data_IF_596114104697
#
_entry.id   IF_596114104697
#
_cell.length_a   1.000
_cell.length_b   1.000
_cell.length_c   1.000
_cell.angle_alpha   90.00
_cell.angle_beta   90.00
_cell.angle_gamma   90.00
#
_symmetry.space_group_name_H-M   'P 1'
#
loop_
_entity.id
_entity.type
_entity.pdbx_description
1 polymer ?
#
# COMPACT_ATOMS: atom_id res chain seq x y z
N UNK A 1 -6.86 16.55 -13.29
CA UNK A 1 -6.56 16.33 -11.86
C UNK A 1 -5.58 18.07 -11.62
N UNK A 2 -5.62 18.80 -12.77
CA UNK A 2 -4.92 20.23 -11.61
C UNK A 2 -5.90 21.35 -11.24
N UNK A 3 -7.07 20.87 -11.36
CA UNK A 3 -8.41 21.56 -10.69
C UNK A 3 -8.50 20.89 -9.44
N UNK A 4 -8.00 19.46 -8.83
CA UNK A 4 -8.57 19.03 -7.92
C UNK A 4 -7.57 19.48 -6.74
N UNK A 5 -6.14 19.42 -7.61
CA UNK A 5 -4.61 19.87 -6.33
C UNK A 5 -5.06 21.70 -6.54
N UNK A 6 -5.49 22.13 -6.67
CA UNK A 6 -5.55 23.85 -7.17
C UNK A 6 -6.92 24.31 -6.40
N UNK A 7 -8.02 23.82 -6.44
CA UNK A 7 -9.15 24.09 -6.32
C UNK A 7 -9.74 23.34 -4.64
N UNK A 8 -9.39 21.85 -4.53
CA UNK A 8 -9.61 21.36 -3.76
C UNK A 8 -8.88 21.08 -2.67
N UNK A 9 -7.60 20.54 -3.14
CA UNK A 9 -6.60 20.01 -1.84
C UNK A 9 -5.82 21.47 -1.04
N UNK A 10 -5.49 22.02 -1.81
CA UNK A 10 -4.52 22.94 -1.43
C UNK A 10 -5.11 23.93 -0.79
N UNK A 11 -6.49 24.66 -0.67
CA UNK A 11 -7.32 25.27 -0.22
C UNK A 11 -7.77 24.57 1.25
N UNK A 12 -8.13 22.86 1.05
CA UNK A 12 -8.20 22.05 1.88
C UNK A 12 -7.27 22.28 3.00
N UNK A 13 -5.92 22.14 2.81
CA UNK A 13 -4.81 21.81 3.43
C UNK A 13 -4.43 23.43 3.96
N UNK A 14 -5.08 24.41 3.64
CA UNK A 14 -4.55 25.85 4.02
C UNK A 14 -5.56 26.13 5.57
N UNK A 15 -6.60 25.19 5.04
CA UNK A 15 -7.74 25.81 6.66
C UNK A 15 -7.27 24.83 7.75
N UNK A 16 -6.39 23.70 7.69
CA UNK A 16 -5.80 23.33 8.81
C UNK A 16 -4.74 23.87 9.79
N UNK A 17 -4.30 25.05 9.02
CA UNK A 17 -3.30 25.96 9.36
C UNK A 17 -1.24 25.28 9.33
N UNK A 18 -1.68 24.65 8.12
CA UNK A 18 -0.39 24.23 7.43
C UNK A 18 0.22 25.16 7.22
N UNK A 19 2.03 24.94 7.29
CA UNK A 19 2.77 25.86 7.08
C UNK A 19 2.62 25.88 5.07
N UNK A 20 2.96 27.10 4.26
CA UNK A 20 2.00 26.94 3.10
C UNK A 20 3.32 26.17 2.31
N UNK A 21 5.02 26.13 2.79
CA UNK A 21 6.08 24.96 2.48
C UNK A 21 5.48 23.72 2.38
N UNK A 22 4.94 23.30 3.85
CA UNK A 22 4.60 21.70 4.01
C UNK A 22 3.29 21.22 2.80
N UNK A 23 2.25 22.13 2.67
CA UNK A 23 1.22 22.17 1.61
C UNK A 23 1.85 21.70 0.15
N UNK A 24 2.57 22.85 -0.02
CA UNK A 24 4.06 22.56 -1.44
C UNK A 24 4.26 20.86 -1.51
N UNK A 25 4.90 20.80 -0.88
CA UNK A 25 5.79 19.10 -0.41
C UNK A 25 4.59 18.20 -0.58
N UNK A 26 3.58 18.17 -0.13
CA UNK A 26 2.42 17.21 -0.04
C UNK A 26 1.63 17.35 -1.18
N UNK A 27 1.30 18.22 -1.85
CA UNK A 27 -0.06 18.43 -3.42
C UNK A 27 1.44 18.46 -4.20
N UNK A 28 2.52 18.26 -3.89
CA UNK A 28 3.75 17.79 -5.12
C UNK A 28 3.92 16.29 -5.43
N UNK A 29 3.59 15.70 -3.69
CA UNK A 29 3.80 14.30 -4.03
C UNK A 29 2.30 13.77 -4.20
N UNK A 30 1.39 14.25 -4.35
CA UNK A 30 0.18 14.18 -4.42
C UNK A 30 0.47 14.05 -6.29
N UNK A 31 0.55 15.41 -6.31
CA UNK A 31 0.47 15.44 -8.23
C UNK A 31 1.42 14.63 -9.11
N UNK A 32 2.25 13.91 -7.95
CA UNK A 32 3.30 12.79 -8.97
C UNK A 32 3.11 11.86 -9.14
N UNK A 33 2.30 11.00 -7.82
CA UNK A 33 1.70 10.02 -7.99
C UNK A 33 0.67 9.89 -8.81
N UNK A 34 -0.43 11.20 -8.64
CA UNK A 34 -1.51 10.95 -9.67
C UNK A 34 -0.99 10.90 -10.91
N UNK A 35 -0.46 11.85 -11.64
CA UNK A 35 0.24 12.19 -12.75
C UNK A 35 0.87 10.59 -13.17
N UNK A 36 1.74 9.98 -12.90
CA UNK A 36 2.33 8.26 -12.62
C UNK A 36 1.15 7.46 -12.91
N UNK A 37 0.29 7.45 -12.34
CA UNK A 37 -0.58 6.59 -12.45
C UNK A 37 -1.98 6.70 -13.49
N UNK A 38 -2.28 8.32 -13.89
CA UNK A 38 -3.59 8.88 -14.28
C UNK A 38 -2.94 8.66 -15.81
N UNK A 39 -1.28 9.08 -16.32
CA UNK A 39 -0.71 8.88 -17.55
C UNK A 39 -0.86 7.40 -18.17
N UNK A 40 -1.21 6.74 -17.54
CA UNK A 40 -0.95 4.72 -17.74
C UNK A 40 -2.54 4.33 -17.61
N UNK A 41 -3.78 5.17 -17.41
CA UNK A 41 -4.66 5.14 -17.00
C UNK A 41 -5.17 3.67 -18.45
N UNK A 42 -5.02 4.12 -19.43
CA UNK A 42 -5.10 3.32 -20.30
C UNK A 42 -4.85 2.21 -20.69
N UNK A 43 -3.38 1.62 -19.98
CA UNK A 43 -2.58 0.78 -19.47
C UNK A 43 -3.44 -0.28 -18.42
N UNK A 44 -3.96 -1.57 -18.95
CA UNK A 44 -5.09 -1.94 -17.81
C UNK A 44 -3.87 -3.08 -17.21
N UNK A 45 -2.88 -3.12 -17.68
CA UNK A 45 -2.17 -4.05 -16.97
C UNK A 45 -1.17 -3.37 -15.78
N UNK A 46 -0.50 -2.50 -16.07
CA UNK A 46 0.07 -1.51 -15.27
C UNK A 46 -0.90 -1.02 -14.42
N UNK A 47 -2.53 0.15 -14.62
CA UNK A 47 -3.36 0.53 -13.98
C UNK A 47 -3.55 -0.89 -12.52
N UNK A 48 -4.36 -1.92 -13.22
CA UNK A 48 -4.77 -2.67 -12.34
C UNK A 48 -3.89 -3.18 -11.54
N UNK A 49 -2.82 -3.11 -11.63
CA UNK A 49 -1.20 -3.95 -10.62
C UNK A 49 -1.27 -3.17 -9.84
N UNK A 50 -0.98 -1.82 -9.94
CA UNK A 50 -1.34 -0.88 -9.20
C UNK A 50 -2.18 -0.37 -8.17
N UNK A 51 -3.54 -0.68 -8.71
CA UNK A 51 -4.83 -0.36 -8.42
C UNK A 51 -5.42 -1.79 -7.25
N UNK A 52 -4.60 -2.76 -7.40
CA UNK A 52 -4.97 -3.43 -6.31
C UNK A 52 -4.15 -3.74 -5.21
N UNK A 53 -3.00 -2.69 -4.89
CA UNK A 53 -2.19 -2.54 -3.88
C UNK A 53 -2.99 -1.99 -2.74
N UNK A 54 -4.14 -0.60 -2.98
CA UNK A 54 -4.54 -0.35 -2.09
C UNK A 54 -6.21 -1.18 -2.06
N UNK A 55 -6.07 -1.75 -2.71
CA UNK A 55 -7.48 -2.26 -3.09
C UNK A 55 -8.42 -2.64 -1.66
N UNK A 56 -8.10 -3.74 -0.86
CA UNK A 56 -8.26 -3.80 0.65
C UNK A 56 -9.13 -2.73 1.55
N UNK A 57 -8.21 -1.52 1.00
CA UNK A 57 -8.60 -0.37 2.06
C UNK A 57 -9.74 0.30 0.91
N UNK A 58 -9.87 0.86 -0.14
CA UNK A 58 -10.34 0.98 -0.90
C UNK A 58 -11.70 0.82 -0.56
N UNK A 59 -12.27 -0.54 -0.86
CA UNK A 59 -13.36 -0.92 -0.73
C UNK A 59 -14.54 -0.88 0.64
N UNK A 60 -13.64 -0.33 0.96
CA UNK A 60 -14.33 0.51 2.15
C UNK A 60 -14.70 1.98 2.37
N UNK A 61 -13.93 2.34 1.60
CA UNK A 61 -14.37 4.09 0.91
C UNK A 61 -15.75 4.20 0.64
N UNK A 62 -15.92 5.67 1.40
CA UNK A 62 -17.59 6.36 0.79
C UNK A 62 -16.65 7.41 -0.81
N UNK A 63 -17.84 7.99 -1.31
CA UNK A 63 -19.20 7.09 -1.51
C UNK A 63 -18.95 5.46 -2.51
N UNK A 64 -19.92 5.09 -2.58
CA UNK A 64 -19.88 3.62 -3.18
C UNK A 64 -19.33 3.74 -4.68
N UNK A 65 -18.78 4.25 -5.39
CA UNK A 65 -18.13 4.38 -6.56
C UNK A 65 -17.22 3.40 -7.21
N UNK A 66 -17.13 3.69 -8.69
CA UNK A 66 -16.25 2.35 -9.39
C UNK A 66 -14.84 2.00 -8.17
N UNK A 67 -14.62 0.67 -8.23
CA UNK A 67 -13.66 0.08 -7.21
C UNK A 67 -12.01 0.93 -7.68
N UNK A 68 -12.06 1.04 -9.12
CA UNK A 68 -10.74 1.95 -10.02
C UNK A 68 -10.69 3.60 -9.16
N UNK A 69 -11.82 4.23 -9.27
CA UNK A 69 -11.54 5.26 -8.70
C UNK A 69 -11.50 5.46 -6.82
N UNK A 70 -11.90 4.72 -6.39
CA UNK A 70 -11.58 4.42 -4.88
C UNK A 70 -10.06 4.03 -4.25
N UNK A 71 -9.70 3.06 -5.32
CA UNK A 71 -8.07 2.19 -5.49
C UNK A 71 -7.54 3.64 -6.00
N UNK A 72 -7.67 4.35 -7.03
CA UNK A 72 -7.00 5.50 -7.01
C UNK A 72 -6.80 6.93 -5.97
N UNK A 73 -7.71 6.72 -5.53
CA UNK A 73 -7.88 7.73 -4.36
C UNK A 73 -6.71 7.32 -3.34
N UNK A 74 -6.72 6.11 -2.56
CA UNK A 74 -6.35 5.65 -1.68
C UNK A 74 -4.78 5.61 -2.20
N UNK A 75 -4.10 4.76 -3.17
CA UNK A 75 -3.17 4.89 -3.95
C UNK A 75 -2.22 5.74 -3.64
N UNK A 76 -3.23 7.39 -4.58
CA UNK A 76 -2.51 8.34 -4.91
C UNK A 76 -2.52 9.50 -3.95
N UNK A 77 -3.90 9.54 -3.07
CA UNK A 77 -3.77 10.87 -2.51
C UNK A 77 -3.70 10.22 -0.87
N UNK A 78 -4.55 9.22 -0.64
CA UNK A 78 -4.28 8.63 0.46
C UNK A 78 -3.05 8.18 1.19
N UNK A 79 -2.61 7.46 0.20
CA UNK A 79 -0.91 6.97 0.51
C UNK A 79 -0.14 8.08 -0.41
N UNK A 80 0.13 9.05 0.39
CA UNK A 80 1.00 10.31 -0.19
C UNK A 80 1.73 10.65 1.11
N UNK A 81 2.25 11.69 1.34
CA UNK A 81 2.75 12.39 2.24
C UNK A 81 1.90 13.12 3.05
N UNK A 82 0.46 13.15 2.63
CA UNK A 82 -1.20 13.61 3.36
C UNK A 82 -0.79 12.51 4.59
N UNK A 83 -0.33 11.34 4.84
CA UNK A 83 0.35 10.21 5.94
C UNK A 83 0.88 10.84 6.90
N UNK A 84 2.22 11.89 6.39
CA UNK A 84 3.03 12.20 7.40
C UNK A 84 2.11 13.52 8.29
N UNK A 85 0.96 14.24 7.70
CA UNK A 85 0.45 15.02 8.84
C UNK A 85 -0.44 14.53 9.86
N UNK A 86 -0.75 13.20 9.48
CA UNK A 86 -1.76 12.59 10.87
C UNK A 86 -1.09 11.55 11.60
N UNK A 87 -0.03 11.16 11.03
CA UNK A 87 0.28 9.61 11.81
C UNK A 87 1.09 9.79 12.98
N UNK A 88 2.30 10.76 13.27
CA UNK A 88 3.47 10.89 13.90
C UNK A 88 3.53 12.10 13.94
N UNK A 89 3.97 13.16 15.49
CA UNK A 89 4.98 13.97 15.68
C UNK A 89 5.89 14.15 14.66
N UNK A 90 6.35 12.82 14.84
CA UNK A 90 7.79 12.67 14.00
C UNK A 90 7.83 13.16 12.92
N UNK A 91 6.66 12.45 11.94
CA UNK A 91 6.82 12.97 10.55
C UNK A 91 6.06 14.04 10.20
N UNK A 92 5.47 14.61 11.10
CA UNK A 92 4.53 16.00 10.94
C UNK A 92 5.91 17.44 10.93
N UNK A 93 7.06 16.97 12.06
CA UNK A 93 8.13 17.95 12.12
C UNK A 93 8.61 17.47 10.78
N UNK A 94 8.53 16.57 10.57
CA UNK A 94 9.54 16.63 8.79
C UNK A 94 8.41 17.67 7.91
N UNK A 95 7.59 17.89 7.93
CA UNK A 95 7.21 18.95 7.12
C UNK A 95 6.52 19.92 7.78
N UNK A 96 7.63 20.67 8.98
CA UNK A 96 7.76 21.33 9.73
C UNK A 96 6.80 22.01 10.69
N UNK A 97 5.67 21.01 10.69
CA UNK A 97 4.72 21.19 11.90
C UNK A 97 4.84 20.93 13.17
N UNK A 98 4.53 20.89 14.13
CA UNK A 98 5.12 20.96 15.67
C UNK A 98 4.48 20.17 15.95
N UNK A 99 2.96 19.20 15.79
CA UNK A 99 2.19 18.19 15.91
C UNK A 99 2.09 17.63 14.83
N UNK A 100 0.94 16.75 14.78
CA UNK A 100 0.10 16.00 14.00
C UNK A 100 -0.94 16.82 13.85
N UNK A 101 -1.45 17.46 12.79
CA UNK A 101 -2.42 18.68 12.35
C UNK A 101 -3.46 18.06 11.30
N UNK A 102 -3.46 16.70 11.22
CA UNK A 102 -4.69 16.22 10.49
C UNK A 102 -5.26 15.20 11.78
N UNK A 103 -6.36 14.86 11.97
CA UNK A 103 -7.18 13.75 12.54
C UNK A 103 -7.19 12.81 11.47
N UNK A 104 -7.68 11.66 12.49
CA UNK A 104 -8.70 10.39 11.11
C UNK A 104 -9.97 10.96 10.56
N UNK A 105 -10.96 11.57 11.40
CA UNK A 105 -12.13 12.11 10.55
C UNK A 105 -11.76 13.28 9.24
N UNK A 106 -10.37 13.79 9.61
CA UNK A 106 -10.07 14.87 8.52
C UNK A 106 -9.43 14.03 7.05
N UNK A 107 -8.67 13.17 7.67
CA UNK A 107 -8.26 12.41 6.50
C UNK A 107 -9.21 11.40 5.84
N UNK A 108 -10.37 11.15 6.44
CA UNK A 108 -11.75 10.16 5.78
C UNK A 108 -11.93 11.50 5.16
N UNK A 109 -12.21 12.34 5.49
CA UNK A 109 -13.25 14.04 4.85
C UNK A 109 -12.55 14.38 3.30
N UNK A 110 -11.28 13.95 3.68
CA UNK A 110 -10.31 14.27 2.50
C UNK A 110 -10.24 12.94 1.91
N UNK A 111 -9.97 12.17 1.96
CA UNK A 111 -10.44 10.76 1.02
C UNK A 111 -11.52 10.56 -0.08
N UNK A 112 -12.67 11.40 0.96
CA UNK A 112 -14.14 11.45 0.47
C UNK A 112 -14.63 12.21 -0.55
N UNK A 113 -13.81 13.17 0.00
CA UNK A 113 -14.05 14.45 -1.32
C UNK A 113 -12.88 14.54 -2.73
N UNK A 114 -12.10 13.50 -2.54
CA UNK A 114 -11.03 13.04 -3.30
C UNK A 114 -11.85 12.11 -4.62
N UNK A 115 -12.23 11.26 -3.33
CA UNK A 115 -13.48 10.05 -4.39
C UNK A 115 -14.75 10.95 -5.17
N UNK A 116 -15.38 11.72 -4.65
CA UNK A 116 -16.44 12.87 -4.93
C UNK A 116 -16.31 13.25 -6.10
N UNK A 117 -14.67 14.34 -6.24
CA UNK A 117 -13.93 14.35 -7.33
C UNK A 117 -13.76 13.82 -8.17
N UNK A 118 -13.06 12.81 -8.18
CA UNK A 118 -12.86 11.50 -9.31
C UNK A 118 -13.84 10.58 -9.77
N UNK A 119 -15.08 10.52 -9.28
CA UNK A 119 -16.18 9.88 -10.11
C UNK A 119 -16.35 10.90 -11.12
N UNK A 120 -16.15 11.86 -11.39
CA UNK A 120 -16.77 12.96 -12.24
C UNK A 120 -15.78 13.35 -13.27
N UNK A 121 -14.71 12.79 -13.43
CA UNK A 121 -13.35 12.99 -13.94
C UNK A 121 -13.53 11.77 -15.04
N UNK A 122 -13.27 12.14 -16.40
CA UNK A 122 -12.88 11.23 -17.57
C UNK A 122 -11.47 10.89 -17.21
N UNK A 123 -11.33 9.95 -17.07
CA UNK A 123 -9.56 9.69 -16.37
C UNK A 123 -8.96 9.02 -17.87
N UNK A 124 -9.55 8.05 -18.84
CA UNK A 124 -9.02 7.95 -19.98
C UNK A 124 -9.08 9.32 -21.12
N UNK A 125 -10.14 10.23 -20.54
CA UNK A 125 -9.60 11.40 -21.60
C UNK A 125 -8.11 12.20 -20.80
N UNK A 126 -8.14 12.33 -19.17
CA UNK A 126 -7.14 12.99 -18.48
C UNK A 126 -5.56 12.34 -19.18
N UNK A 127 -5.70 11.07 -18.82
CA UNK A 127 -5.10 10.11 -19.41
C UNK A 127 -3.94 10.72 -20.73
N UNK A 128 -4.50 10.99 -21.73
CA UNK A 128 -3.81 11.49 -23.30
C UNK A 128 -3.52 13.35 -23.15
N UNK A 129 -3.91 13.98 -21.73
CA UNK A 129 -3.09 15.30 -21.37
C UNK A 129 -2.27 15.46 -20.89
N UNK A 130 -1.84 14.45 -20.02
CA UNK A 130 -0.96 14.44 -18.56
C UNK A 130 0.75 14.00 -19.95
N UNK A 131 1.82 14.94 -18.98
CA UNK A 131 3.02 14.56 -19.71
C UNK A 131 3.91 13.85 -18.47
N UNK A 132 4.62 13.38 -19.29
CA UNK A 132 5.73 12.51 -18.16
C UNK A 132 6.46 13.64 -17.50
N UNK A 133 6.57 13.21 -16.42
CA UNK A 133 7.17 14.08 -15.38
C UNK A 133 8.12 13.51 -15.21
N UNK A 134 9.60 13.86 -14.34
CA UNK A 134 11.19 13.48 -14.56
C UNK A 134 11.00 12.21 -12.96
N UNK A 135 10.50 12.93 -11.78
CA UNK A 135 9.56 11.92 -10.85
C UNK A 135 8.51 11.35 -11.63
N UNK A 136 8.98 9.69 -11.81
CA UNK A 136 8.03 8.96 -11.62
C UNK A 136 7.70 7.84 -10.63
N UNK A 137 6.83 8.04 -9.62
CA UNK A 137 7.37 6.98 -8.73
C UNK A 137 6.96 5.86 -8.78
N UNK A 138 6.29 5.42 -9.77
CA UNK A 138 5.39 3.49 -10.38
C UNK A 138 6.10 3.71 -11.01
N UNK A 139 6.22 4.50 -12.40
CA UNK A 139 6.97 3.93 -13.80
C UNK A 139 8.27 2.68 -13.75
N UNK A 140 8.93 2.83 -12.55
CA UNK A 140 10.14 2.10 -12.22
C UNK A 140 9.52 0.70 -12.05
N UNK A 141 8.59 0.13 -11.10
CA UNK A 141 8.52 -0.39 -10.19
C UNK A 141 8.31 -2.29 -11.13
N UNK A 142 7.22 -2.24 -12.02
CA UNK A 142 7.31 -3.20 -12.82
C UNK A 142 9.00 -3.94 -13.12
N UNK A 143 10.28 -2.85 -13.56
CA UNK A 143 11.44 -3.54 -13.81
C UNK A 143 12.50 -3.96 -12.52
N UNK A 144 12.03 -2.91 -12.00
CA UNK A 144 13.18 -3.49 -10.63
C UNK A 144 12.44 -4.23 -9.65
N UNK A 145 10.84 -4.83 -9.45
CA UNK A 145 10.18 -5.28 -8.66
C UNK A 145 9.41 -6.78 -9.42
N UNK A 146 10.12 -7.76 -10.40
CA UNK A 146 9.72 -8.06 -11.71
C UNK A 146 8.90 -9.45 -10.77
N UNK A 147 8.69 -10.33 -9.88
CA UNK A 147 8.30 -11.22 -9.28
C UNK A 147 7.18 -10.91 -8.16
N UNK A 148 7.78 -9.63 -7.42
CA UNK A 148 6.22 -8.94 -7.00
C UNK A 148 5.19 -8.60 -8.12
N UNK A 149 5.75 -7.83 -8.90
CA UNK A 149 4.89 -7.02 -10.25
C UNK A 149 4.21 -8.19 -10.65
N UNK A 150 4.58 -9.50 -10.87
CA UNK A 150 3.88 -10.66 -11.50
C UNK A 150 2.99 -11.33 -11.05
N UNK A 151 3.20 -11.48 -9.56
CA UNK A 151 2.20 -11.54 -8.77
C UNK A 151 0.78 -10.83 -8.64
N UNK A 152 1.06 -9.74 -8.08
CA UNK A 152 0.12 -8.63 -8.32
C UNK A 152 -0.62 -8.59 -9.28
N UNK A 153 -0.10 -8.93 -10.24
CA UNK A 153 -0.71 -8.63 -11.77
C UNK A 153 -1.59 -9.99 -11.82
N UNK A 154 -1.09 -11.08 -11.53
CA UNK A 154 -2.02 -11.61 -11.67
C UNK A 154 -3.34 -12.03 -10.71
N UNK A 155 -3.33 -11.50 -9.60
CA UNK A 155 -3.74 -11.20 -8.98
C UNK A 155 -4.95 -10.09 -9.49
N UNK A 156 -4.80 -8.93 -9.86
CA UNK A 156 -5.07 -7.97 -10.78
C UNK A 156 -6.11 -8.49 -12.06
N UNK A 157 -5.67 -8.94 -12.91
CA UNK A 157 -6.13 -9.41 -13.99
C UNK A 157 -6.77 -10.52 -13.85
N UNK A 158 -7.42 -11.50 -12.78
CA UNK A 158 -8.15 -12.76 -12.59
C UNK A 158 -9.26 -12.23 -12.13
N UNK A 159 -10.38 -12.35 -12.02
CA UNK A 159 -11.34 -12.11 -11.47
C UNK A 159 -11.66 -13.58 -10.30
N UNK A 160 -11.31 -15.02 -11.01
CA UNK A 160 -11.32 -15.70 -9.85
C UNK A 160 -10.31 -16.02 -8.85
N UNK A 161 -10.49 -16.58 -8.02
CA UNK A 161 -10.30 -16.44 -6.36
C UNK A 161 -9.48 -17.27 -6.25
N UNK A 162 -8.80 -18.20 -7.23
CA UNK A 162 -7.08 -19.02 -6.95
C UNK A 162 -6.86 -18.60 -8.46
N UNK A 163 -5.56 -18.25 -8.78
CA UNK A 163 -4.94 -18.40 -10.03
C UNK A 163 -3.29 -18.84 -9.92
N UNK A 164 -3.22 -19.60 -11.04
CA UNK A 164 -1.81 -20.01 -11.03
C UNK A 164 -1.23 -19.26 -12.52
N UNK A 165 -0.12 -19.45 -12.56
CA UNK A 165 0.94 -18.71 -13.59
C UNK A 165 2.21 -19.05 -13.28
N UNK A 166 3.36 -19.09 -14.60
CA UNK A 166 4.74 -20.02 -14.57
C UNK A 166 5.38 -18.80 -13.00
N UNK A 167 6.04 -19.49 -12.28
CA UNK A 167 6.82 -18.39 -11.81
C UNK A 167 7.81 -18.22 -11.83
N UNK A 168 8.03 -16.49 -11.99
CA UNK A 168 9.17 -16.14 -12.64
C UNK A 168 10.36 -16.33 -12.07
N UNK A 169 11.63 -16.40 -12.57
CA UNK A 169 12.75 -17.36 -12.28
C UNK A 169 13.71 -16.06 -11.88
N UNK A 170 14.17 -15.99 -10.75
CA UNK A 170 15.09 -14.56 -10.14
C UNK A 170 15.95 -14.79 -9.17
N UNK A 171 17.70 -14.97 -8.93
CA UNK A 171 18.08 -15.46 -8.20
C UNK A 171 17.68 -14.58 -6.74
N UNK A 172 17.65 -14.85 -5.30
CA UNK A 172 17.63 -14.59 -4.24
C UNK A 172 17.51 -12.64 -3.95
N UNK A 173 16.86 -11.82 -3.41
CA UNK A 173 16.71 -10.45 -3.49
C UNK A 173 16.82 -10.32 -2.09
N UNK A 174 18.21 -9.73 -1.98
CA UNK A 174 18.60 -9.03 -0.35
C UNK A 174 18.16 -7.66 -0.09
N UNK A 175 17.74 -7.54 1.14
CA UNK A 175 17.44 -6.29 1.95
C UNK A 175 18.76 -6.06 2.72
N UNK A 176 19.17 -4.92 2.20
CA UNK A 176 20.42 -4.06 2.84
C UNK A 176 19.89 -4.15 4.75
N UNK A 177 21.04 -4.42 5.75
CA UNK A 177 20.51 -4.02 7.09
C UNK A 177 21.25 -3.05 7.18
N UNK A 178 21.35 -1.76 7.55
CA UNK A 178 22.07 -0.37 7.59
C UNK A 178 22.63 -1.17 8.91
N UNK A 179 24.09 -0.92 8.64
CA UNK A 179 25.46 -1.16 9.51
C UNK A 179 25.39 0.25 10.15
N UNK A 180 24.92 -0.39 11.41
CA UNK A 180 25.16 0.49 12.78
C UNK A 180 23.88 2.06 13.09
N UNK A 181 22.95 1.53 13.79
CA UNK A 181 22.59 2.29 15.28
C UNK A 181 23.22 1.29 16.22
N UNK A 182 24.14 1.69 17.21
CA UNK A 182 24.05 0.61 18.57
C UNK A 182 22.52 0.43 18.61
N UNK A 183 21.87 -0.51 19.26
CA UNK A 183 20.33 -0.65 19.42
C UNK A 183 20.86 -0.91 21.16
N UNK A 184 20.02 0.03 21.77
CA UNK A 184 19.87 -0.70 23.08
C UNK A 184 18.36 -1.26 22.96
N UNK A 185 18.41 -2.48 23.34
CA UNK A 185 17.24 -3.10 23.48
C UNK A 185 15.70 -2.88 24.11
N UNK A 186 15.49 -2.08 24.66
CA UNK A 186 14.44 -1.28 25.48
C UNK A 186 14.11 -0.25 24.34
N UNK A 187 14.53 0.29 23.11
CA UNK A 187 13.98 1.04 22.06
C UNK A 187 12.87 0.12 21.24
N UNK A 188 11.82 0.91 21.33
CA UNK A 188 10.54 0.43 21.00
C UNK A 188 10.81 0.73 18.85
N UNK A 189 10.16 -0.09 18.55
CA UNK A 189 10.33 -0.08 17.04
C UNK A 189 9.40 1.74 16.80
N UNK A 190 10.33 2.39 16.19
CA UNK A 190 9.77 3.42 16.05
C UNK A 190 8.92 4.03 14.46
N UNK A 191 8.19 3.23 14.38
CA UNK A 191 7.11 3.47 13.28
C UNK A 191 7.19 5.01 12.81
N UNK A 192 7.45 5.85 11.77
CA UNK A 192 8.05 7.29 11.94
C UNK A 192 6.41 7.91 10.80
N UNK A 193 5.95 6.93 10.11
CA UNK A 193 4.77 7.45 9.33
C UNK A 193 4.79 6.19 8.19
N UNK A 194 3.72 5.36 7.74
CA UNK A 194 3.23 4.83 7.29
C UNK A 194 3.70 4.89 5.86
N UNK A 195 4.26 6.15 5.51
CA UNK A 195 5.10 6.46 3.98
C UNK A 195 6.70 6.35 3.98
N UNK A 196 6.93 5.88 5.09
CA UNK A 196 8.75 6.37 5.24
C UNK A 196 8.96 4.63 4.21
N UNK A 197 9.93 5.34 2.99
CA UNK A 197 10.50 4.09 2.29
C UNK A 197 11.31 3.36 2.75
N UNK A 198 12.05 3.33 4.33
CA UNK A 198 13.23 2.71 4.72
C UNK A 198 12.81 1.11 5.58
N UNK A 199 13.08 0.15 5.41
CA UNK A 199 13.11 -0.78 6.15
C UNK A 199 14.03 -0.78 6.72
N UNK A 200 13.66 -0.75 8.25
CA UNK A 200 14.83 -0.23 9.08
C UNK A 200 15.29 -1.91 9.47
N UNK A 201 16.37 -1.85 10.29
CA UNK A 201 17.25 -2.91 10.32
C UNK A 201 15.77 -4.07 11.73
N UNK A 202 15.01 -4.10 12.32
CA UNK A 202 14.33 -4.73 12.94
C UNK A 202 13.59 -5.45 11.88
N UNK A 203 12.78 -5.07 11.87
CA UNK A 203 11.66 -5.32 10.20
C UNK A 203 12.46 -5.93 9.28
N UNK A 204 13.66 -5.72 8.80
CA UNK A 204 14.71 -6.14 8.22
C UNK A 204 14.90 -8.07 8.29
N UNK A 205 15.39 -7.97 9.80
CA UNK A 205 15.46 -8.78 10.52
C UNK A 205 14.47 -10.66 10.61
N UNK A 206 12.73 -9.81 10.80
CA UNK A 206 11.90 -10.55 10.99
C UNK A 206 11.42 -11.19 9.59
N UNK A 207 11.78 -9.82 8.44
CA UNK A 207 11.77 -10.43 6.82
C UNK A 207 12.66 -11.57 7.00
N UNK A 208 14.02 -11.27 7.07
CA UNK A 208 14.87 -12.82 7.49
C UNK A 208 14.21 -13.95 7.91
N UNK A 209 14.08 -13.78 9.10
CA UNK A 209 13.11 -14.64 9.97
C UNK A 209 12.20 -15.59 9.24
N UNK A 210 11.16 -14.64 9.12
CA UNK A 210 10.00 -15.19 8.15
C UNK A 210 10.12 -16.00 6.54
N UNK A 211 11.40 -15.78 6.23
CA UNK A 211 11.91 -16.47 5.09
C UNK A 211 12.13 -17.33 5.14
N UNK A 212 13.01 -17.70 6.13
CA UNK A 212 14.11 -18.76 6.36
C UNK A 212 12.99 -20.32 5.92
N UNK A 213 13.08 -21.09 5.23
CA UNK A 213 12.80 -22.30 5.02
C UNK A 213 11.52 -22.48 4.38
N UNK A 214 11.24 -21.73 3.06
CA UNK A 214 10.21 -20.95 2.53
C UNK A 214 8.45 -20.63 3.74
N UNK A 215 9.00 -19.97 4.65
CA UNK A 215 7.68 -19.49 5.49
C UNK A 215 7.00 -18.57 4.96
N UNK A 216 6.02 -18.03 5.88
CA UNK A 216 5.21 -17.04 5.69
C UNK A 216 5.05 -15.96 6.04
N UNK A 217 4.95 -14.61 5.31
CA UNK A 217 5.07 -13.22 6.13
C UNK A 217 3.57 -12.73 5.79
N UNK A 218 2.68 -12.71 7.15
CA UNK A 218 1.85 -12.16 7.45
C UNK A 218 1.11 -10.82 7.88
N UNK A 219 0.62 -10.10 7.25
CA UNK A 219 -0.32 -8.75 7.77
C UNK A 219 -1.21 -8.84 7.51
N UNK A 220 -2.01 -8.21 8.33
CA UNK A 220 -3.54 -7.88 8.06
C UNK A 220 -3.91 -7.27 6.44
N UNK A 221 -3.46 -6.45 6.33
CA UNK A 221 -3.45 -6.05 5.11
C UNK A 221 -2.10 -5.25 4.42
N UNK A 222 -2.03 -5.24 3.16
CA UNK A 222 -1.09 -4.43 2.55
C UNK A 222 -0.59 -2.83 3.28
N UNK A 223 -1.80 -2.07 3.51
CA UNK A 223 -1.77 -0.51 4.48
C UNK A 223 -0.82 -1.20 5.64
N UNK A 224 -1.05 -2.11 6.06
CA UNK A 224 -0.08 -2.64 7.71
C UNK A 224 0.97 -2.86 7.16
N UNK A 225 1.50 -3.60 6.40
CA UNK A 225 2.82 -3.62 5.98
C UNK A 225 3.68 -2.01 5.80
N UNK A 226 2.76 -1.32 4.54
CA UNK A 226 3.69 0.03 4.28
C UNK A 226 2.07 0.56 3.40
N UNK A 227 2.34 2.10 3.88
CA UNK A 227 1.62 2.82 2.72
C UNK A 227 2.72 3.27 1.56
N UNK A 228 3.74 3.02 1.94
CA UNK A 228 4.82 3.58 0.59
C UNK A 228 5.01 2.34 -0.69
N UNK A 229 4.36 2.64 -2.06
CA UNK A 229 4.36 1.59 -2.80
C UNK A 229 5.41 0.86 -3.18
N UNK A 230 6.79 1.71 -3.39
CA UNK A 230 7.83 0.97 -3.55
C UNK A 230 8.16 -0.32 -2.30
N UNK A 231 8.33 0.27 -1.32
CA UNK A 231 8.64 0.16 -0.37
C UNK A 231 7.62 -1.64 0.21
N UNK A 232 6.31 -1.30 0.00
CA UNK A 232 5.87 -2.76 -0.52
C UNK A 232 5.80 -3.80 -1.47
N UNK A 233 6.31 -3.37 -3.09
CA UNK A 233 6.78 -4.29 -3.62
C UNK A 233 8.02 -4.46 -3.36
N UNK A 234 9.26 -3.52 -2.81
CA UNK A 234 10.44 -4.62 -2.07
C UNK A 234 10.30 -5.46 -1.40
N UNK A 235 9.13 -5.79 -0.55
CA UNK A 235 8.77 -6.23 0.81
C UNK A 235 8.53 -7.34 0.23
N UNK A 236 7.86 -7.38 -1.06
CA UNK A 236 6.94 -8.92 -1.64
C UNK A 236 7.97 -9.18 -2.93
N UNK A 237 8.88 -8.27 -3.04
CA UNK A 237 9.88 -8.94 -4.27
C UNK A 237 11.04 -9.89 -3.22
N UNK A 238 11.09 -9.96 -2.02
CA UNK A 238 12.01 -10.39 -1.16
C UNK A 238 11.62 -11.63 -1.26
N UNK A 239 10.30 -11.52 -0.05
CA UNK A 239 9.86 -12.42 0.11
C UNK A 239 9.58 -13.85 -0.85
N UNK A 240 8.88 -13.03 -1.87
CA UNK A 240 8.61 -14.00 -3.28
C UNK A 240 9.64 -14.62 -4.22
N UNK A 241 10.85 -14.01 -3.67
CA UNK A 241 11.99 -14.83 -4.30
C UNK A 241 13.02 -15.60 -3.73
N UNK A 242 12.24 -15.44 -2.16
CA UNK A 242 12.63 -16.35 -1.35
C UNK A 242 11.49 -17.45 -1.09
N UNK A 243 11.03 -17.92 -2.32
CA UNK A 243 9.89 -19.33 -2.20
C UNK A 243 8.97 -18.93 -1.25
N UNK A 244 8.97 -17.84 -0.49
CA UNK A 244 7.80 -17.51 1.13
C UNK A 244 6.46 -16.96 0.46
N UNK A 245 5.52 -17.09 1.42
CA UNK A 245 4.33 -16.83 0.85
C UNK A 245 4.07 -15.48 1.99
N UNK A 246 3.41 -14.60 1.17
CA UNK A 246 2.66 -13.04 1.38
C UNK A 246 1.20 -13.46 1.47
N UNK A 247 0.74 -13.25 2.88
CA UNK A 247 -0.57 -13.37 3.30
C UNK A 247 -1.49 -12.19 4.03
N UNK A 248 -2.74 -11.83 3.70
CA UNK A 248 -3.03 -11.16 4.08
C UNK A 248 -4.87 -11.60 4.39
N UNK A 249 -5.27 -11.27 5.35
CA UNK A 249 -7.11 -11.93 5.62
C UNK A 249 -7.52 -11.79 3.91
N UNK A 250 -7.48 -10.94 2.88
CA UNK A 250 -8.09 -10.73 1.49
C UNK A 250 -7.35 -11.59 0.60
N UNK A 251 -6.20 -11.37 0.71
CA UNK A 251 -5.16 -12.49 -0.22
C UNK A 251 -4.02 -13.17 -0.43
N UNK A 252 -3.60 -14.41 -0.93
CA UNK A 252 -2.52 -15.16 -0.82
C UNK A 252 -1.67 -14.86 -2.17
N UNK A 253 -0.31 -14.79 -1.81
CA UNK A 253 0.50 -14.43 -2.85
C UNK A 253 1.96 -15.32 -2.33
N UNK A 254 2.04 -16.26 -3.54
CA UNK A 254 3.45 -17.34 -3.94
C UNK A 254 4.20 -17.24 -5.24
N UNK A 255 4.80 -16.74 -5.40
CA UNK A 255 5.44 -17.31 -6.74
C UNK A 255 5.12 -18.37 -7.94
N UNK A 256 3.97 -18.33 -8.34
CA UNK A 256 3.18 -19.10 -9.01
C UNK A 256 1.65 -19.56 -8.88
N UNK A 257 1.47 -18.64 -7.43
CA UNK A 257 0.09 -18.93 -7.11
C UNK A 257 -0.23 -17.84 -6.48
N UNK A 258 -1.89 -17.50 -6.51
CA UNK A 258 -2.26 -16.21 -5.94
C UNK A 258 -3.81 -16.65 -5.68
N UNK A 259 -4.23 -15.82 -4.66
CA UNK A 259 -5.71 -16.12 -4.28
C UNK A 259 -6.37 -14.84 -3.80
N UNK A 260 -7.46 -14.65 -3.92
CA UNK A 260 -8.50 -13.73 -3.50
C UNK A 260 -9.99 -13.78 -3.25
N UNK A 261 -9.55 -13.35 -1.81
CA UNK A 261 -10.58 -13.76 -0.96
C UNK A 261 -12.34 -13.35 -1.27
N UNK A 262 -13.41 -13.82 -2.33
CA UNK A 262 -14.20 -13.05 -2.62
C UNK A 262 -15.11 -12.08 -2.24
N UNK A 263 -15.15 -11.81 -1.09
CA UNK A 263 -15.56 -10.34 -0.27
C UNK A 263 -14.74 -10.20 0.74
N UNK A 264 -14.14 -8.71 0.33
CA UNK A 264 -12.82 -8.33 1.43
C UNK A 264 -13.28 -8.06 3.09
N UNK A 265 -12.77 -8.19 3.51
CA UNK A 265 -12.63 -7.63 5.47
C UNK A 265 -11.80 -6.66 4.95
N UNK A 266 -12.82 -5.62 5.83
CA UNK A 266 -11.97 -4.55 6.90
C UNK A 266 -10.78 -4.34 6.98
N UNK A 267 -9.67 -3.45 6.35
CA UNK A 267 -8.36 -3.59 7.49
C UNK A 267 -8.50 -3.19 8.54
N UNK A 268 -7.72 -3.77 9.72
CA UNK A 268 -7.67 -3.45 10.77
C UNK A 268 -7.03 -2.10 11.32
N UNK A 269 -7.14 -1.51 12.11
CA UNK A 269 -6.70 -0.23 12.92
C UNK A 269 -5.96 -0.66 13.96
N UNK A 270 -5.78 -1.52 14.65
CA UNK A 270 -4.95 -2.13 15.55
C UNK A 270 -5.17 -3.70 15.50
N UNK A 271 -3.55 -4.51 15.77
CA UNK A 271 -3.64 -5.91 15.91
C UNK A 271 -4.60 -6.47 17.07
N UNK A 272 -5.03 -6.25 17.90
CA UNK A 272 -6.24 -6.63 18.54
C UNK A 272 -7.29 -7.46 18.02
N UNK A 273 -7.71 -6.80 16.80
CA UNK A 273 -8.37 -7.30 15.68
C UNK A 273 -8.34 -8.58 15.17
N UNK A 274 -7.05 -9.27 14.82
CA UNK A 274 -6.84 -9.93 13.96
C UNK A 274 -7.52 -11.68 14.76
N UNK A 275 -8.15 -11.82 15.94
CA UNK A 275 -8.15 -12.67 16.47
C UNK A 275 -9.64 -13.16 16.21
N UNK A 276 -10.71 -12.09 15.94
CA UNK A 276 -11.63 -12.11 15.52
C UNK A 276 -11.77 -11.73 13.92
N UNK A 277 -10.67 -11.46 13.22
CA UNK A 277 -10.77 -11.73 11.84
C UNK A 277 -10.58 -13.41 11.62
N UNK A 278 -9.61 -14.01 12.45
CA UNK A 278 -8.85 -15.41 11.90
C UNK A 278 -10.73 -15.92 12.19
N UNK A 279 -11.30 -15.85 12.56
CA UNK A 279 -13.01 -16.40 12.99
C UNK A 279 -13.46 -16.47 11.57
N UNK A 280 -13.29 -16.08 10.51
CA UNK A 280 -14.57 -15.34 9.39
C UNK A 280 -13.65 -16.05 8.15
N UNK A 281 -13.81 -17.16 7.82
CA UNK A 281 -13.58 -18.12 6.78
C UNK A 281 -14.45 -17.92 5.63
N UNK A 282 -15.35 -17.37 5.49
CA UNK A 282 -16.17 -17.00 4.07
C UNK A 282 -15.77 -16.15 3.22
N UNK A 283 -15.55 -16.63 1.91
CA UNK A 283 -14.89 -16.65 0.90
C UNK A 283 -13.77 -16.92 0.65
N UNK A 284 -12.98 -17.75 1.72
CA UNK A 284 -11.70 -18.13 1.55
C UNK A 284 -11.46 -19.22 0.49
N UNK A 285 -10.88 -19.42 -0.43
CA UNK A 285 -10.48 -20.34 -0.88
C UNK A 285 -9.27 -21.56 -0.17
N UNK A 286 -8.88 -23.26 -0.42
CA UNK A 286 -8.48 -23.43 0.26
C UNK A 286 -7.24 -23.68 0.53
N UNK A 287 -6.31 -22.95 -0.28
CA UNK A 287 -4.93 -22.62 0.03
C UNK A 287 -4.49 -21.49 0.95
N UNK A 288 -5.41 -20.80 0.69
CA UNK A 288 -5.69 -19.31 1.23
C UNK A 288 -5.80 -19.50 2.81
N UNK A 289 -7.03 -20.45 3.13
CA UNK A 289 -7.65 -20.60 4.26
C UNK A 289 -6.35 -21.42 5.51
N UNK A 290 -5.76 -22.73 4.21
CA UNK A 290 -4.65 -23.76 5.25
C UNK A 290 -3.70 -22.39 5.47
N UNK A 291 -3.56 -21.41 4.99
CA UNK A 291 -2.25 -20.67 5.34
C UNK A 291 -2.49 -19.91 6.25
N UNK A 292 -3.89 -19.34 6.52
CA UNK A 292 -4.63 -18.68 7.66
C UNK A 292 -4.38 -19.38 9.09
N UNK A 293 -4.53 -20.58 8.80
CA UNK A 293 -4.88 -21.69 9.92
C UNK A 293 -3.31 -22.22 10.35
N UNK A 294 -2.43 -21.81 9.42
CA UNK A 294 -1.31 -22.29 10.04
C UNK A 294 -0.67 -21.26 10.64
N UNK A 295 -0.85 -19.93 10.10
CA UNK A 295 -0.30 -18.52 11.53
C UNK A 295 -1.28 -19.05 12.72
N UNK A 296 -2.72 -19.69 12.52
CA UNK A 296 -3.08 -18.83 14.04
C UNK A 296 -2.72 -20.67 14.32
N UNK A 297 -2.01 -21.68 14.26
CA UNK A 297 -1.08 -22.76 15.21
C UNK A 297 -0.14 -21.89 15.67
N UNK A 298 0.79 -21.57 14.63
CA UNK A 298 2.05 -20.71 15.30
C UNK A 298 2.25 -19.75 16.16
N UNK A 299 0.97 -19.08 16.94
CA UNK A 299 0.95 -17.80 17.49
C UNK A 299 1.65 -16.58 17.28
N UNK A 300 1.90 -16.76 15.52
CA UNK A 300 2.56 -15.34 15.02
C UNK A 300 1.59 -14.33 15.02
N UNK A 301 1.35 -13.88 16.17
CA UNK A 301 0.52 -12.36 16.77
C UNK A 301 1.46 -11.40 17.23
N UNK A 302 1.63 -10.89 15.76
CA UNK A 302 2.99 -9.75 16.09
C UNK A 302 2.00 -8.36 15.69
#
# INVERSE_FOLDING_TARGET
MKSYIQELLTPRLASYDIPEKAIKVVTEDVEDRLTSIIRRWGDLEFRQTMLITAEEEAYFYRPAVSLDVRSLVSLAIRNSRIEDLASTTRAAKTLWCDDTVLTDDDIIKLTEEAIVHFKTVNLNKESKQIEAKENDPYGHIPLQYPVAWAALNKLAMNSRSISKYEPIKAEPFDIEIPSSRQMDFKKKIHVISGMDPAIDEEFAKILYYVTDGNGMFFSDSFKMITRHPEKLFKILEFVLRRKSKVVTFNFYLENGIVARRKKYIRPGHFGDEIPQKLKIVNGLVNIHRQALDEMKEQQLVH
#
